data_IF_131681558796
#
_entry.id   IF_131681558796
#
_cell.length_a   1.000
_cell.length_b   1.000
_cell.length_c   1.000
_cell.angle_alpha   90.00
_cell.angle_beta   90.00
_cell.angle_gamma   90.00
#
_symmetry.space_group_name_H-M   'P 1'
#
loop_
_entity.id
_entity.type
_entity.pdbx_description
1 polymer ?
#
# COMPACT_ATOMS: atom_id res chain seq x y z
N UNK A 1 5.53 5.36 -14.74
CA UNK A 1 6.60 5.46 -15.76
C UNK A 1 7.73 5.42 -14.81
N UNK A 2 7.99 6.36 -13.51
CA UNK A 2 9.25 6.10 -13.31
C UNK A 2 9.47 4.56 -12.22
N UNK A 3 8.32 4.02 -11.63
CA UNK A 3 8.03 2.70 -11.12
C UNK A 3 8.18 1.61 -12.53
N UNK A 4 8.03 1.67 -13.32
CA UNK A 4 8.21 1.22 -14.57
C UNK A 4 9.59 1.22 -15.11
N UNK A 5 10.46 2.01 -15.26
CA UNK A 5 11.52 2.41 -15.79
C UNK A 5 12.29 1.50 -14.49
N UNK A 6 12.53 1.75 -13.22
CA UNK A 6 13.39 1.11 -11.96
C UNK A 6 13.08 -0.55 -11.84
N UNK A 7 11.91 -0.75 -12.24
CA UNK A 7 11.74 -2.29 -12.73
C UNK A 7 12.41 -3.10 -13.77
N UNK A 8 12.49 -2.14 -15.02
CA UNK A 8 13.25 -2.67 -15.99
C UNK A 8 14.62 -2.50 -16.38
N UNK A 9 15.64 -1.66 -14.80
CA UNK A 9 16.53 -1.63 -14.71
C UNK A 9 17.06 -2.33 -13.30
N UNK A 10 15.62 -3.10 -13.05
CA UNK A 10 16.24 -4.55 -12.14
C UNK A 10 16.55 -3.57 -10.63
N UNK A 11 15.88 -2.60 -10.49
CA UNK A 11 15.28 -1.79 -8.95
C UNK A 11 14.94 -2.13 -7.99
N UNK A 12 14.85 -2.29 -7.02
CA UNK A 12 13.50 -2.48 -6.15
C UNK A 12 12.30 -0.82 -6.17
N UNK A 13 11.58 -1.02 -5.77
CA UNK A 13 10.89 0.27 -5.62
C UNK A 13 9.71 -0.14 -4.12
N UNK A 14 10.22 1.24 -3.84
CA UNK A 14 9.67 1.06 -2.12
C UNK A 14 8.18 2.69 -2.98
N UNK A 15 7.10 2.59 -1.70
CA UNK A 15 6.22 3.69 -1.56
C UNK A 15 6.04 4.35 -0.10
N UNK A 16 5.11 5.41 0.04
CA UNK A 16 4.90 5.36 1.07
C UNK A 16 4.27 7.00 1.40
N UNK A 17 4.75 8.26 0.92
CA UNK A 17 4.15 9.59 1.52
C UNK A 17 2.45 9.86 0.53
N UNK A 18 2.08 10.46 1.75
CA UNK A 18 0.62 10.57 1.89
C UNK A 18 -0.39 9.81 1.41
N UNK A 19 0.16 7.69 1.53
CA UNK A 19 -0.72 7.03 1.22
C UNK A 19 -1.81 6.94 2.96
N UNK A 20 -3.11 5.95 1.88
CA UNK A 20 -4.03 5.72 3.19
C UNK A 20 -4.77 4.95 2.43
N UNK A 21 -5.83 4.86 3.24
CA UNK A 21 -6.91 3.72 3.25
C UNK A 21 -7.49 3.52 1.39
N UNK A 22 -7.76 4.92 1.17
CA UNK A 22 -8.30 5.42 0.24
C UNK A 22 -8.08 5.17 -1.46
N UNK A 23 -6.29 5.48 -1.05
CA UNK A 23 -5.58 5.70 -2.36
C UNK A 23 -4.72 4.12 -2.73
N UNK A 24 -4.16 4.10 -1.29
CA UNK A 24 -3.08 2.48 -1.47
C UNK A 24 -3.58 1.46 -2.25
N UNK A 25 -5.08 0.76 -2.18
CA UNK A 25 -4.88 0.21 -3.21
C UNK A 25 -4.43 0.06 -4.71
N UNK A 26 -5.34 1.15 -5.25
CA UNK A 26 -4.95 1.75 -6.77
C UNK A 26 -3.66 1.79 -6.76
N UNK A 27 -2.43 2.29 -5.46
CA UNK A 27 -0.88 2.69 -5.70
C UNK A 27 -0.86 0.57 -6.52
N UNK A 28 -1.07 0.01 -5.61
CA UNK A 28 -0.67 -1.38 -5.54
C UNK A 28 -1.36 -2.00 -7.29
N UNK A 29 -2.36 -1.52 -6.95
CA UNK A 29 -3.25 -2.29 -8.68
C UNK A 29 -2.13 -1.58 -9.80
N UNK A 30 -1.52 -0.25 -9.56
CA UNK A 30 -0.60 0.17 -10.45
C UNK A 30 0.56 -0.22 -10.85
N UNK A 31 1.33 -0.56 -9.60
CA UNK A 31 2.43 -0.82 -9.32
C UNK A 31 2.81 -2.14 -8.48
N UNK A 32 2.17 -3.04 -8.97
CA UNK A 32 1.97 -4.62 -8.04
C UNK A 32 3.62 -5.35 -7.46
N UNK A 33 4.80 -5.10 -8.52
CA UNK A 33 5.85 -4.97 -8.10
C UNK A 33 6.54 -4.01 -6.61
N UNK A 34 5.79 -3.11 -6.24
CA UNK A 34 6.09 -2.72 -4.91
C UNK A 34 7.35 -3.51 -3.92
N UNK A 35 8.30 -3.07 -3.49
CA UNK A 35 8.67 -4.26 -2.54
C UNK A 35 8.36 -3.55 -0.94
N UNK A 36 8.01 -2.44 -0.88
CA UNK A 36 7.54 -2.20 0.79
C UNK A 36 6.99 -0.75 0.07
N UNK A 37 5.67 -0.32 1.14
CA UNK A 37 5.01 0.51 1.38
C UNK A 37 5.17 1.21 2.63
N UNK A 38 5.78 2.33 2.92
CA UNK A 38 5.62 2.94 5.11
C UNK A 38 5.73 3.61 5.11
N UNK A 39 4.08 3.89 5.69
CA UNK A 39 2.75 4.48 5.99
C UNK A 39 2.97 4.91 7.21
N UNK A 40 2.91 6.30 7.58
CA UNK A 40 2.87 6.88 8.99
C UNK A 40 1.86 7.85 9.47
N UNK A 41 1.73 8.71 9.07
CA UNK A 41 0.47 10.03 9.16
C UNK A 41 -0.58 9.36 9.67
N UNK A 42 -1.18 8.92 8.45
CA UNK A 42 -2.52 8.62 7.99
C UNK A 42 -2.71 7.12 8.71
N UNK A 43 -1.57 5.95 9.02
CA UNK A 43 -2.08 4.91 9.61
C UNK A 43 -2.18 5.10 11.49
N UNK A 44 -1.30 6.21 11.33
CA UNK A 44 -2.01 6.64 13.14
C UNK A 44 -2.98 7.24 13.30
N UNK A 45 -3.19 8.42 12.73
CA UNK A 45 -4.71 8.76 12.54
C UNK A 45 -5.98 7.66 12.40
N UNK A 46 -5.62 6.93 11.47
CA UNK A 46 -6.78 5.85 12.26
C UNK A 46 -6.90 5.30 12.90
N UNK A 47 -5.64 4.69 13.36
CA UNK A 47 -5.47 4.17 14.67
C UNK A 47 -5.95 4.75 16.05
N UNK A 48 -5.97 5.77 16.29
CA UNK A 48 -6.99 6.42 16.84
C UNK A 48 -8.28 6.32 17.14
N UNK A 49 -9.01 6.05 15.69
CA UNK A 49 -10.42 5.74 16.15
C UNK A 49 -10.92 4.03 15.49
N UNK A 50 -9.68 3.27 14.77
CA UNK A 50 -10.35 1.83 14.59
C UNK A 50 -9.24 1.05 15.68
N UNK A 51 -8.36 1.35 16.34
CA UNK A 51 -6.91 0.72 17.67
C UNK A 51 -6.03 0.57 16.18
N UNK A 52 -5.23 0.06 16.79
CA UNK A 52 -4.34 -0.23 16.03
C UNK A 52 -3.91 -1.19 15.31
N UNK A 53 -4.14 -2.19 15.89
CA UNK A 53 -4.65 -3.87 15.24
C UNK A 53 -5.19 -3.82 14.09
N UNK A 54 -7.01 -3.17 14.03
CA UNK A 54 -7.20 -3.23 12.99
C UNK A 54 -7.22 -2.32 12.14
N UNK A 55 -6.50 -1.29 12.13
CA UNK A 55 -5.59 -0.43 11.73
C UNK A 55 -4.72 -0.90 10.39
N UNK A 56 -4.11 -1.39 10.89
CA UNK A 56 -2.50 -2.89 10.64
C UNK A 56 -3.16 -3.55 9.41
N UNK A 57 -4.35 -4.49 10.11
CA UNK A 57 -5.32 -5.30 8.78
C UNK A 57 -5.94 -4.46 7.75
N UNK A 58 -6.79 -3.10 8.05
CA UNK A 58 -6.93 -2.65 6.56
C UNK A 58 -5.88 -2.04 5.85
N UNK A 59 -4.98 -1.41 6.76
CA UNK A 59 -4.00 -0.96 5.29
C UNK A 59 -3.46 -2.26 4.46
N UNK A 60 -3.16 -3.84 5.14
CA UNK A 60 -2.98 -4.73 4.97
C UNK A 60 -3.89 -5.27 3.87
N UNK A 61 -4.88 -5.33 3.96
CA UNK A 61 -6.03 -5.66 2.94
C UNK A 61 -6.06 -5.10 2.03
N UNK A 62 -5.72 -3.40 1.88
CA UNK A 62 -5.80 -2.92 0.11
C UNK A 62 -4.97 -3.80 -0.51
N UNK A 63 -3.80 -4.43 -0.07
CA UNK A 63 -2.65 -4.67 -0.60
C UNK A 63 -3.38 -6.34 -1.05
N UNK A 64 -3.67 -6.89 -1.11
CA UNK A 64 -4.48 -7.69 -1.71
C UNK A 64 -5.14 -7.45 -2.68
N UNK A 65 -4.54 -8.86 -3.69
CA UNK A 65 -5.68 -8.89 -4.76
C UNK A 65 -7.42 -9.30 -4.17
N UNK A 66 -8.40 -9.10 -4.61
CA UNK A 66 -9.06 -9.58 -4.66
C UNK A 66 -9.10 -10.96 -4.85
N UNK A 67 -8.97 -11.65 -3.60
CA UNK A 67 -8.72 -13.24 -3.78
C UNK A 67 -10.45 -13.94 -3.90
N UNK A 68 -10.98 -14.53 -5.17
CA UNK A 68 -11.50 -15.41 -5.28
C UNK A 68 -13.44 -15.17 -4.66
N UNK A 69 -14.12 -14.15 -5.74
CA UNK A 69 -15.33 -14.64 -5.32
C UNK A 69 -15.43 -15.25 -6.60
N UNK A 70 -15.21 -16.68 -6.50
CA UNK A 70 -15.39 -18.14 -7.16
C UNK A 70 -16.22 -19.09 -6.52
#
# INVERSE_FOLDING_TARGET
EAATLAKSLGLGVNAGHDLNLDNLHYLWQQIPWLKEVSIGHSLISDALYMGLKETIKAYKNCLKEAADMG
#
